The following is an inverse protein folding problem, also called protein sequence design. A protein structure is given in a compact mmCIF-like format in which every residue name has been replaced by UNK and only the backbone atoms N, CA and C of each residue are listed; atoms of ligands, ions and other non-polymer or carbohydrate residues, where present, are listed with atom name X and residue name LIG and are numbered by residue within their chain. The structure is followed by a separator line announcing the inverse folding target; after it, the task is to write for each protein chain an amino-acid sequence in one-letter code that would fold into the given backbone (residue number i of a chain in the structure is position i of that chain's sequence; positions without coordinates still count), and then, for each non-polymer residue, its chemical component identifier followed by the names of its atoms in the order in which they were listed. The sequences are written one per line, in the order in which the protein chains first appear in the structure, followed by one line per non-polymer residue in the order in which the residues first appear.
data_IF_137940810367
#
_entry.id   IF_137940810367
#
_cell.length_a   1.000
_cell.length_b   1.000
_cell.length_c   1.000
_cell.angle_alpha   90.00
_cell.angle_beta   90.00
_cell.angle_gamma   90.00
#
_symmetry.space_group_name_H-M   'P 1'
#
loop_
_entity.id
_entity.type
_entity.pdbx_description
1 polymer ?
#
# COMPACT_ATOMS: atom_id res chain seq x y z
N UNK A 1 6.59 -10.53 11.60
CA UNK A 1 7.48 -9.50 12.06
C UNK A 1 8.38 -10.01 13.36
N UNK A 2 9.06 -9.88 14.02
CA UNK A 2 9.55 -9.69 15.16
C UNK A 2 9.48 -8.77 15.94
N UNK A 3 9.63 -8.86 17.72
CA UNK A 3 9.57 -7.46 18.16
C UNK A 3 10.83 -6.71 17.73
N UNK A 4 11.87 -7.14 17.79
CA UNK A 4 12.93 -6.09 17.73
C UNK A 4 12.90 -5.65 16.34
N UNK A 5 12.43 -6.25 15.53
CA UNK A 5 11.69 -5.09 14.00
C UNK A 5 11.04 -4.21 14.08
N UNK A 6 10.24 -4.82 14.68
CA UNK A 6 8.94 -3.71 15.04
C UNK A 6 9.35 -2.27 15.91
N UNK A 7 10.17 -2.55 17.14
CA UNK A 7 10.74 -1.69 17.93
C UNK A 7 11.74 -0.32 16.81
N UNK A 8 12.55 -1.10 16.31
CA UNK A 8 13.45 -0.53 15.53
C UNK A 8 13.02 0.57 14.32
N UNK A 9 11.66 0.01 13.38
CA UNK A 9 10.28 0.42 12.58
C UNK A 9 10.13 1.51 13.60
N UNK A 10 9.47 1.69 14.74
CA UNK A 10 8.67 2.41 15.40
C UNK A 10 9.15 3.36 15.57
N UNK A 11 10.63 3.82 16.36
CA UNK A 11 12.13 4.01 16.48
C UNK A 11 12.10 5.50 15.48
N UNK A 12 12.20 5.11 13.99
CA UNK A 12 12.41 5.45 12.99
C UNK A 12 10.94 6.34 12.51
N UNK A 13 9.88 5.71 12.72
CA UNK A 13 8.77 7.03 12.09
C UNK A 13 8.64 7.59 13.09
N UNK A 14 8.24 8.96 13.02
CA UNK A 14 7.93 9.91 13.56
C UNK A 14 6.97 10.37 14.24
N UNK A 15 7.25 10.14 15.94
CA UNK A 15 5.75 10.73 16.60
C UNK A 15 4.49 11.12 15.72
N UNK A 16 4.70 11.97 15.17
CA UNK A 16 3.25 12.74 14.42
C UNK A 16 2.57 12.08 13.46
N UNK A 17 3.39 11.17 13.05
CA UNK A 17 2.71 9.89 12.36
C UNK A 17 2.72 8.52 13.04
N UNK A 18 2.92 8.06 14.11
CA UNK A 18 2.00 7.02 14.74
C UNK A 18 0.78 6.88 14.77
N UNK A 19 -0.15 7.40 14.77
CA UNK A 19 -1.51 7.78 14.51
C UNK A 19 -2.02 7.26 13.02
N UNK A 20 -1.22 7.60 11.90
CA UNK A 20 -1.25 7.12 10.67
C UNK A 20 -0.95 5.81 10.56
N UNK A 21 -0.32 4.96 11.59
CA UNK A 21 0.54 4.15 11.45
C UNK A 21 -1.11 2.78 10.80
N UNK A 22 -0.92 1.86 9.91
CA UNK A 22 -1.71 0.64 10.37
C UNK A 22 -0.83 -0.61 9.92
N UNK A 23 -1.36 -1.60 11.13
CA UNK A 23 -0.75 -2.88 10.79
C UNK A 23 -1.63 -3.88 9.47
N UNK A 24 -0.78 -3.95 8.48
CA UNK A 24 -1.78 -5.30 7.78
C UNK A 24 -1.28 -6.20 8.58
N UNK A 25 -2.52 -7.06 8.98
CA UNK A 25 -2.17 -8.41 8.79
C UNK A 25 -2.10 -9.91 8.04
N UNK A 26 -1.34 -11.00 8.17
CA UNK A 26 -1.84 -12.02 7.35
C UNK A 26 -2.88 -12.58 6.94
N UNK A 27 -4.16 -12.09 7.66
CA UNK A 27 -5.57 -12.31 7.23
C UNK A 27 -5.95 -11.15 6.17
N UNK A 28 -5.42 -10.29 5.67
CA UNK A 28 -5.94 -8.87 5.02
C UNK A 28 -6.50 -7.71 5.90
N UNK A 29 -6.99 -7.97 7.75
CA UNK A 29 -7.07 -7.47 7.96
C UNK A 29 -6.69 -6.25 8.77
N UNK A 30 -6.72 -4.77 8.75
CA UNK A 30 -6.16 -3.84 8.63
C UNK A 30 -6.59 -3.05 10.20
N UNK A 31 -5.44 -2.64 11.23
CA UNK A 31 -5.75 -2.33 12.65
C UNK A 31 -4.62 -1.00 12.58
N UNK A 32 -5.53 0.04 12.57
CA UNK A 32 -5.03 1.70 12.57
C UNK A 32 -4.19 1.95 14.49
N UNK A 33 -3.35 2.48 14.36
CA UNK A 33 -2.93 2.67 15.93
C UNK A 33 -3.42 3.97 16.06
N UNK A 34 -3.35 3.88 17.47
CA UNK A 34 -3.60 4.90 18.16
C UNK A 34 -3.47 5.52 19.33
N UNK A 35 -2.72 4.64 19.78
CA UNK A 35 -1.79 4.36 21.17
C UNK A 35 -1.00 2.94 21.21
N UNK A 36 0.21 2.96 21.32
CA UNK A 36 0.79 1.69 21.67
C UNK A 36 0.91 1.47 23.26
N UNK A 37 0.03 -0.04 23.70
CA UNK A 37 0.42 0.46 25.35
C UNK A 37 1.44 -0.21 26.02
N UNK A 38 1.67 -1.36 25.16
CA UNK A 38 3.02 -2.11 25.89
C UNK A 38 3.55 -2.87 24.58
N UNK A 39 4.64 -3.68 24.28
CA UNK A 39 4.95 -4.40 24.03
C UNK A 39 5.79 -6.00 24.48
N UNK A 40 4.83 -6.75 24.27
CA UNK A 40 5.20 -8.16 25.28
C UNK A 40 6.07 -8.99 24.15
N UNK A 41 6.81 -9.90 25.29
CA UNK A 41 7.52 -11.24 24.48
C UNK A 41 7.06 -11.48 22.80
N UNK A 42 5.90 -11.58 22.60
CA UNK A 42 5.63 -12.71 21.73
C UNK A 42 4.17 -11.63 20.93
N UNK A 43 3.68 -10.92 21.36
CA UNK A 43 2.33 -9.55 20.94
C UNK A 43 2.34 -8.28 21.46
N UNK A 44 2.22 -7.63 20.95
CA UNK A 44 1.86 -6.00 21.23
C UNK A 44 0.41 -6.12 21.74
N UNK A 45 0.34 -5.12 22.75
CA UNK A 45 -0.92 -4.65 23.21
C UNK A 45 -1.02 -2.49 22.66
N UNK A 46 -1.95 -2.94 22.15
CA UNK A 46 -2.48 -1.11 21.39
C UNK A 46 -4.01 -0.82 21.60
N UNK A 47 -3.75 0.25 21.67
CA UNK A 47 -5.78 1.22 21.47
C UNK A 47 -5.62 1.21 19.77
N UNK A 48 -6.70 1.18 19.33
CA UNK A 48 -6.33 1.46 18.23
C UNK A 48 -8.12 1.26 17.18
N UNK A 49 -7.98 1.16 16.20
CA UNK A 49 -9.22 0.75 15.38
C UNK A 49 -9.33 -0.19 14.45
N UNK A 50 -10.42 -0.96 13.71
CA UNK A 50 -10.24 -1.86 12.88
C UNK A 50 -10.60 -0.94 11.40
N UNK A 51 -9.89 -1.46 10.48
CA UNK A 51 -10.01 -0.59 8.95
C UNK A 51 -12.18 -0.91 8.23
N UNK A 52 -12.43 0.19 8.12
CA UNK A 52 -13.68 -0.10 7.76
C UNK A 52 -15.00 0.09 9.21
N UNK A 53 -14.55 0.00 10.56
CA UNK A 53 -14.80 0.20 11.10
C UNK A 53 -15.05 1.23 11.50
N UNK A 54 -15.88 2.27 12.26
CA UNK A 54 -16.20 4.05 13.01
C UNK A 54 -15.93 3.20 15.02
N UNK A 55 -15.76 2.05 14.82
CA UNK A 55 -15.20 2.10 16.43
C UNK A 55 -14.34 2.33 16.60
N UNK A 56 -13.98 3.46 17.32
CA UNK A 56 -12.71 3.60 18.50
C UNK A 56 -12.53 3.54 19.36
N UNK A 57 -11.06 3.59 20.10
CA UNK A 57 -10.66 3.06 21.25
C UNK A 57 -10.53 1.74 21.50
N UNK A 58 -10.88 0.64 20.33
CA UNK A 58 -10.99 -1.11 21.04
C UNK A 58 -8.73 -1.44 21.47
N UNK A 59 -9.35 -2.16 22.51
CA UNK A 59 -7.87 -2.72 22.99
C UNK A 59 -7.43 -3.85 21.72
N UNK A 60 -6.15 -4.47 21.25
CA UNK A 60 -5.78 -5.22 20.33
C UNK A 60 -4.69 -6.20 21.07
N UNK A 61 -4.98 -7.17 20.46
CA UNK A 61 -3.62 -7.61 21.65
C UNK A 61 -2.87 -8.92 20.11
N UNK A 62 -2.15 -8.32 19.70
CA UNK A 62 -1.28 -8.47 18.30
C UNK A 62 -0.25 -9.55 18.02
N UNK A 63 -0.41 -10.63 18.03
CA UNK A 63 0.73 -11.65 17.81
C UNK A 63 1.70 -10.83 16.63
N UNK A 64 3.35 -10.66 17.17
CA UNK A 64 4.09 -10.52 16.42
C UNK A 64 4.02 -11.13 14.67
N UNK A 65 3.97 -12.71 14.94
CA UNK A 65 3.83 -13.76 13.61
C UNK A 65 2.66 -13.38 12.78
N UNK A 66 1.52 -12.70 13.23
CA UNK A 66 0.37 -12.54 12.25
C UNK A 66 0.77 -10.80 11.62
N UNK A 67 1.63 -9.89 12.16
CA UNK A 67 1.96 -8.53 11.56
C UNK A 67 2.84 -9.01 9.89
N UNK A 68 2.59 -8.85 8.97
CA UNK A 68 2.88 -9.03 7.27
C UNK A 68 3.83 -7.82 7.26
N UNK A 69 2.92 -6.25 7.14
CA UNK A 69 4.07 -5.03 7.13
C UNK A 69 3.03 -3.91 7.82
N UNK A 70 3.94 -2.60 7.69
CA UNK A 70 3.16 -1.55 8.42
C UNK A 70 3.10 -0.57 7.34
N UNK A 71 2.30 0.22 7.05
CA UNK A 71 1.52 1.02 6.48
C UNK A 71 1.60 2.68 7.34
N UNK A 72 2.09 3.67 6.66
CA UNK A 72 1.98 4.87 7.07
C UNK A 72 0.36 5.41 6.00
N UNK A 73 -0.42 5.99 6.48
CA UNK A 73 -1.70 6.03 6.07
C UNK A 73 -1.81 7.89 5.95
N UNK A 74 -1.04 8.06 4.63
CA UNK A 74 -0.74 9.31 4.29
C UNK A 74 -0.06 9.17 3.03
N UNK A 75 0.02 10.00 2.31
CA UNK A 75 1.18 9.93 0.95
C UNK A 75 2.16 11.18 1.61
N UNK A 76 3.83 9.99 1.22
CA UNK A 76 4.59 10.46 1.54
C UNK A 76 5.39 10.54 0.59
N UNK A 77 6.46 11.49 0.41
CA UNK A 77 7.13 11.80 -0.60
C UNK A 77 8.45 11.27 -0.45
N UNK A 78 9.45 10.35 -1.07
CA UNK A 78 10.62 10.11 -1.16
C UNK A 78 11.73 10.43 -0.26
N UNK A 79 11.91 11.55 -0.32
CA UNK A 79 12.68 12.68 0.48
C UNK A 79 12.58 12.18 2.32
N UNK A 80 11.09 12.40 2.65
CA UNK A 80 10.51 11.86 4.08
C UNK A 80 11.06 10.37 4.22
N UNK A 81 10.96 9.49 3.34
CA UNK A 81 10.94 7.84 3.50
C UNK A 81 12.60 7.76 3.42
N UNK A 82 13.60 8.45 3.06
CA UNK A 82 15.13 8.56 2.94
C UNK A 82 15.38 9.35 4.50
N UNK A 83 14.92 10.50 5.01
CA UNK A 83 15.17 10.67 6.07
C UNK A 83 14.99 9.96 7.25
N UNK A 84 13.55 9.30 7.17
CA UNK A 84 13.66 8.00 8.17
C UNK A 84 14.54 6.69 8.25
N UNK A 85 15.15 6.45 6.89
CA UNK A 85 15.20 5.05 7.09
C UNK A 85 16.94 5.46 6.18
N UNK A 86 17.55 6.45 5.82
CA UNK A 86 18.68 6.79 5.49
C UNK A 86 20.03 5.98 5.91
N UNK A 87 19.66 5.75 6.78
CA UNK A 87 21.13 5.21 7.79
C UNK A 87 22.01 4.07 7.64
N UNK A 88 20.44 2.81 6.77
CA UNK A 88 20.85 1.59 6.49
C UNK A 88 21.21 1.53 4.78
N UNK A 89 20.59 2.38 4.22
CA UNK A 89 20.82 2.30 2.84
C UNK A 89 22.51 2.78 2.41
N UNK A 90 22.74 3.17 3.33
CA UNK A 90 24.36 3.64 2.79
C UNK A 90 25.33 2.38 3.38
N UNK A 91 24.70 1.80 4.46
CA UNK A 91 25.33 0.31 4.54
C UNK A 91 25.12 -0.90 4.10
N UNK A 92 24.10 -0.94 3.26
CA UNK A 92 23.53 -1.54 1.94
C UNK A 92 24.15 -1.19 0.54
N UNK A 93 24.58 -0.24 0.25
CA UNK A 93 25.13 0.17 -1.16
C UNK A 93 26.42 -0.01 -1.13
N UNK A 94 27.24 0.05 0.21
CA UNK A 94 28.70 -0.43 0.45
C UNK A 94 29.11 -2.11 0.25
N UNK A 95 28.12 -3.04 0.17
CA UNK A 95 27.94 -4.14 0.42
C UNK A 95 27.51 -4.62 -1.26
N UNK A 96 27.35 -3.87 -1.58
CA UNK A 96 26.75 -4.66 -3.51
C UNK A 96 27.70 -3.56 -4.21
N UNK A 97 28.47 -3.13 -4.45
CA UNK A 97 29.26 -2.12 -5.35
C UNK A 97 30.50 -2.85 -5.42
N UNK A 98 30.67 -4.12 -5.99
CA UNK A 98 31.95 -4.71 -7.02
C UNK A 98 31.21 -6.20 -7.69
N UNK A 99 30.34 -5.39 -8.81
CA UNK A 99 31.20 -6.07 -10.53
C UNK A 99 29.65 -5.65 -11.07
N UNK A 100 30.59 -5.24 -12.96
CA UNK A 100 29.74 -4.75 -13.68
C UNK A 100 29.17 -2.82 -13.94
N UNK A 101 30.67 -2.55 -14.42
CA UNK A 101 31.16 -2.50 -15.72
C UNK A 101 30.03 -1.96 -16.55
N UNK A 102 30.53 -1.11 -17.32
CA UNK A 102 29.24 0.27 -18.20
C UNK A 102 29.03 -0.80 -19.57
N UNK A 103 27.60 -0.69 -19.90
CA UNK A 103 27.15 -0.94 -21.03
C UNK A 103 25.92 0.04 -21.51
N UNK A 104 26.20 1.39 -21.84
CA UNK A 104 25.57 2.41 -22.70
C UNK A 104 25.21 1.47 -23.48
N UNK A 105 22.97 1.43 -24.09
CA UNK A 105 22.82 1.01 -24.87
C UNK A 105 21.53 1.82 -24.66
N UNK A 106 21.44 2.64 -26.28
CA UNK A 106 20.64 3.93 -26.96
C UNK A 106 18.92 2.78 -26.50
N UNK A 107 18.33 3.75 -25.74
CA UNK A 107 17.01 3.56 -26.23
C UNK A 107 16.54 4.05 -27.24
N UNK A 108 15.15 3.68 -28.48
CA UNK A 108 15.02 4.18 -29.11
C UNK A 108 13.42 4.69 -28.61
N UNK A 109 13.09 5.83 -29.29
CA UNK A 109 12.10 6.51 -28.98
C UNK A 109 10.64 5.92 -29.37
N UNK A 110 9.41 6.38 -27.69
CA UNK A 110 8.16 5.61 -27.85
C UNK A 110 7.45 6.11 -28.85
N UNK A 111 6.51 5.78 -29.45
CA UNK A 111 5.02 6.14 -30.02
C UNK A 111 4.75 6.84 -29.66
N UNK A 112 4.64 8.13 -30.01
CA UNK A 112 3.40 9.06 -29.52
C UNK A 112 2.19 8.50 -29.41
N UNK A 113 1.67 7.94 -27.82
CA UNK A 113 0.18 7.84 -27.68
C UNK A 113 -0.78 9.29 -27.79
N UNK A 114 -1.74 9.43 -28.62
CA UNK A 114 -2.52 10.53 -28.27
C UNK A 114 -3.20 10.59 -27.30
N UNK A 115 -2.52 12.09 -26.53
CA UNK A 115 -2.67 12.53 -25.25
C UNK A 115 -4.58 12.98 -25.36
N UNK A 116 -5.27 12.78 -25.00
CA UNK A 116 -6.47 13.26 -24.55
C UNK A 116 -7.31 12.08 -24.08
N UNK A 117 -7.23 12.02 -22.56
CA UNK A 117 -8.25 10.69 -21.63
C UNK A 117 -9.88 11.14 -22.56
N UNK A 118 -10.33 12.29 -22.53
CA UNK A 118 -11.31 12.27 -22.71
C UNK A 118 -11.83 11.86 -24.38
N UNK A 119 -10.83 11.30 -24.96
CA UNK A 119 -10.83 10.65 -26.67
C UNK A 119 -11.16 9.51 -26.48
N UNK A 120 -10.18 8.89 -24.83
CA UNK A 120 -10.73 7.20 -23.95
C UNK A 120 -11.98 7.42 -23.29
N UNK A 121 -12.28 8.07 -22.94
CA UNK A 121 -13.91 8.05 -21.85
C UNK A 121 -15.00 8.05 -23.20
N UNK A 122 -15.25 9.06 -24.30
CA UNK A 122 -15.85 9.09 -25.40
C UNK A 122 -15.81 7.68 -25.63
N UNK A 123 -14.50 6.86 -26.44
CA UNK A 123 -14.81 5.27 -26.94
C UNK A 123 -15.77 4.28 -25.67
N UNK A 124 -14.80 4.46 -24.73
CA UNK A 124 -15.61 3.41 -23.79
C UNK A 124 -16.88 3.38 -23.51
N UNK A 125 -17.37 4.84 -23.18
CA UNK A 125 -18.76 5.18 -23.71
C UNK A 125 -19.54 4.77 -24.43
N UNK A 126 -19.27 4.95 -25.96
CA UNK A 126 -19.85 4.53 -26.80
C UNK A 126 -19.80 2.94 -27.08
N UNK A 127 -19.10 2.28 -26.63
CA UNK A 127 -18.97 0.71 -26.80
C UNK A 127 -20.08 0.13 -25.36
N UNK A 128 -20.44 0.53 -24.72
CA UNK A 128 -20.88 0.34 -23.56
C UNK A 128 -22.78 0.36 -24.02
N UNK A 129 -22.56 1.50 -24.73
CA UNK A 129 -23.97 1.83 -25.30
C UNK A 129 -24.77 1.09 -26.58
N UNK A 130 -22.98 0.54 -27.43
CA UNK A 130 -23.67 -0.38 -28.01
C UNK A 130 -23.91 -1.87 -27.60
N UNK A 131 -22.83 -2.08 -26.63
CA UNK A 131 -23.49 -3.49 -26.10
C UNK A 131 -24.60 -3.54 -25.53
N UNK A 132 -25.50 -2.64 -24.50
CA UNK A 132 -26.27 -2.69 -24.25
C UNK A 132 -27.99 -2.46 -24.99
N UNK A 133 -27.44 -2.22 -26.39
CA UNK A 133 -28.30 -1.94 -27.22
C UNK A 133 -28.82 -3.44 -27.84
N UNK A 134 -27.36 -4.49 -28.26
CA UNK A 134 -27.50 -5.84 -28.32
C UNK A 134 -28.39 -6.64 -27.25
N UNK A 135 -28.34 -6.14 -26.51
CA UNK A 135 -29.42 -7.17 -25.02
C UNK A 135 -30.65 -6.97 -25.05
N UNK A 136 -31.32 -5.00 -25.79
CA UNK A 136 -32.33 -5.46 -25.87
C UNK A 136 -33.08 -5.95 -26.95
N UNK A 137 -32.96 -6.51 -27.60
CA UNK A 137 -33.14 -7.23 -28.84
C UNK A 137 -33.58 -8.27 -28.79
N UNK A 138 -32.44 -9.13 -27.72
CA UNK A 138 -33.02 -10.61 -28.15
C UNK A 138 -33.73 -11.42 -27.07
N UNK A 139 -34.39 -9.95 -26.15
CA UNK A 139 -34.83 -10.30 -24.74
C UNK A 139 -37.10 -10.77 -25.02
N UNK A 140 -37.04 -11.43 -25.57
CA UNK A 140 -38.37 -11.76 -25.91
C UNK A 140 -38.71 -13.06 -26.20
N UNK A 141 -39.57 -13.54 -24.83
CA UNK A 141 -39.76 -15.11 -24.85
C UNK A 141 -40.80 -15.23 -25.37
N UNK A 142 -41.06 -16.41 -26.62
CA UNK A 142 -42.30 -17.14 -27.71
C UNK A 142 -42.60 -17.62 -26.26
N UNK A 143 -43.93 -17.49 -25.88
CA UNK A 143 -44.64 -18.28 -24.95
C UNK A 143 -45.42 -19.27 -25.62
N UNK A 144 -45.85 -20.54 -25.55
CA UNK A 144 -46.72 -21.42 -25.84
C UNK A 144 -46.09 -22.93 -25.39
#
# INVERSE_FOLDING_TARGET
MTRDELVEMMERIPELDHSKVQFVMRSGAMLSLDILVRLEPTYLVMRGREAGNQDEGRGFFLPYADIQFLKIERVMTLAEMEAMFADRLASVKRAGRETRSDSITETPPPPSAPLDPAAIAKQNLLDRIRAAKSVITNGRPASK
#
